data_IF_390297257393
#
_entry.id   IF_390297257393
#
_cell.length_a   1.000
_cell.length_b   1.000
_cell.length_c   1.000
_cell.angle_alpha   90.00
_cell.angle_beta   90.00
_cell.angle_gamma   90.00
#
_symmetry.space_group_name_H-M   'P 1'
#
loop_
_entity.id
_entity.type
_entity.pdbx_description
1 polymer ?
#
# COMPACT_ATOMS: atom_id res chain seq x y z
N UNK A 1 -46.80 -3.94 1.59
CA UNK A 1 -45.83 -4.28 2.53
C UNK A 1 -44.81 -4.54 2.77
N UNK A 2 -44.11 -4.36 1.93
CA UNK A 2 -42.76 -5.41 1.84
C UNK A 2 -41.65 -4.36 1.55
N UNK A 3 -42.11 -3.22 0.86
CA UNK A 3 -41.02 -2.65 0.22
C UNK A 3 -39.58 -1.42 1.14
N UNK A 4 -39.68 -1.50 2.34
CA UNK A 4 -38.99 -0.66 3.35
C UNK A 4 -37.76 -1.81 3.76
N UNK A 5 -38.36 -3.17 3.71
CA UNK A 5 -36.88 -4.50 3.71
C UNK A 5 -36.27 -4.13 2.55
N UNK A 6 -36.26 -4.37 1.23
CA UNK A 6 -35.61 -3.99 0.13
C UNK A 6 -34.65 -3.01 0.34
N UNK A 7 -34.64 -1.93 0.98
CA UNK A 7 -34.03 -0.56 0.87
C UNK A 7 -32.22 -0.26 1.83
N UNK A 8 -32.49 -1.62 2.86
CA UNK A 8 -31.08 -1.20 3.23
C UNK A 8 -29.94 -2.27 2.63
N UNK A 9 -30.62 -3.19 1.95
CA UNK A 9 -29.74 -3.99 1.25
C UNK A 9 -28.76 -3.47 0.18
N UNK A 10 -29.03 -2.28 -0.21
CA UNK A 10 -28.42 -1.83 -1.28
C UNK A 10 -28.10 0.18 -0.93
N UNK A 11 -27.88 0.21 0.04
CA UNK A 11 -28.01 1.78 0.80
C UNK A 11 -25.65 1.44 0.75
N UNK A 12 -25.03 2.69 1.49
CA UNK A 12 -23.81 3.49 1.85
C UNK A 12 -23.53 2.12 2.45
N UNK A 13 -23.94 1.43 3.82
CA UNK A 13 -23.23 1.22 4.58
C UNK A 13 -23.04 -0.65 4.00
N UNK A 14 -24.56 -0.76 3.23
CA UNK A 14 -24.43 -2.07 3.00
C UNK A 14 -23.17 -2.08 1.60
N UNK A 15 -22.78 -1.50 0.89
CA UNK A 15 -22.18 -0.94 0.04
C UNK A 15 -20.49 -1.47 0.58
N UNK A 16 -20.37 -0.66 1.73
CA UNK A 16 -18.70 -0.53 2.03
C UNK A 16 -18.61 -1.70 2.70
N UNK A 17 -20.03 -2.83 3.61
CA UNK A 17 -19.55 -4.15 4.16
C UNK A 17 -19.08 -5.34 2.81
N UNK A 18 -20.04 -5.11 1.69
CA UNK A 18 -20.06 -5.84 0.44
C UNK A 18 -18.27 -5.88 -0.26
N UNK A 19 -17.85 -4.51 0.38
CA UNK A 19 -16.38 -4.30 -0.45
C UNK A 19 -15.75 -4.96 0.43
N UNK A 20 -15.60 -4.64 2.07
CA UNK A 20 -14.92 -5.49 3.22
C UNK A 20 -14.68 -6.79 2.48
N UNK A 21 -16.00 -7.38 2.80
CA UNK A 21 -16.19 -9.47 2.03
C UNK A 21 -15.11 -9.14 1.33
N UNK A 22 -15.39 -8.66 -0.22
CA UNK A 22 -14.77 -8.87 -1.21
C UNK A 22 -13.08 -8.86 -1.26
N UNK A 23 -12.92 -7.79 -0.32
CA UNK A 23 -11.26 -7.45 0.33
C UNK A 23 -11.14 -8.65 0.51
N UNK A 24 -11.70 -9.08 1.78
CA UNK A 24 -11.12 -10.07 2.94
C UNK A 24 -11.20 -11.46 2.38
N UNK A 25 -11.69 -12.09 1.18
CA UNK A 25 -11.75 -12.85 0.20
C UNK A 25 -10.16 -12.72 -0.09
N UNK A 26 -10.03 -11.69 -0.97
CA UNK A 26 -8.78 -11.53 -1.82
C UNK A 26 -7.46 -11.97 -0.64
N UNK A 27 -7.87 -11.16 0.38
CA UNK A 27 -6.46 -11.63 1.52
C UNK A 27 -6.76 -13.22 1.87
N UNK A 28 -7.74 -13.87 1.89
CA UNK A 28 -7.98 -15.06 2.19
C UNK A 28 -7.36 -16.05 1.16
N UNK A 29 -7.21 -15.51 -0.50
CA UNK A 29 -6.92 -16.20 -1.70
C UNK A 29 -5.41 -15.90 -1.07
N UNK A 30 -4.97 -14.78 -1.26
CA UNK A 30 -3.31 -14.45 -1.11
C UNK A 30 -2.78 -15.61 -0.24
N UNK A 31 -3.53 -16.02 1.07
CA UNK A 31 -2.77 -16.61 1.98
C UNK A 31 -2.64 -18.13 1.90
N UNK A 32 -3.81 -19.06 0.78
CA UNK A 32 -4.02 -20.20 0.30
C UNK A 32 -3.25 -20.31 -0.60
N UNK A 33 -2.33 -19.19 -1.64
CA UNK A 33 -1.36 -19.36 -2.94
C UNK A 33 0.04 -19.44 -2.88
N UNK A 34 -0.13 -20.58 -3.26
CA UNK A 34 1.69 -21.21 -3.02
C UNK A 34 2.44 -20.28 -4.47
N UNK A 35 2.22 -20.10 -5.76
CA UNK A 35 2.36 -19.64 -7.19
C UNK A 35 2.24 -18.09 -6.87
N UNK A 36 3.82 -17.66 -7.19
CA UNK A 36 4.18 -16.29 -7.33
C UNK A 36 3.14 -15.30 -8.22
N UNK A 37 2.93 -16.03 -9.21
CA UNK A 37 2.41 -15.03 -10.43
C UNK A 37 1.05 -15.07 -10.16
N UNK A 38 0.15 -16.09 -9.19
CA UNK A 38 -1.21 -15.50 -8.89
C UNK A 38 -0.98 -15.29 -7.35
N UNK A 39 -0.44 -14.92 -6.89
CA UNK A 39 -0.37 -14.32 -5.67
C UNK A 39 0.24 -12.95 -6.38
N UNK A 40 0.56 -11.92 -7.31
CA UNK A 40 0.86 -10.36 -7.81
C UNK A 40 -0.44 -10.16 -8.51
N UNK A 41 -1.29 -11.25 -8.97
CA UNK A 41 -2.50 -10.81 -9.30
C UNK A 41 -3.15 -10.51 -8.23
N UNK A 42 -3.31 -11.65 -7.34
CA UNK A 42 -4.18 -11.10 -6.07
C UNK A 42 -4.21 -9.61 -5.54
N UNK A 43 -2.78 -9.30 -5.68
CA UNK A 43 -2.03 -8.25 -4.96
C UNK A 43 -2.78 -7.04 -5.34
N UNK A 44 -2.59 -7.18 -6.81
CA UNK A 44 -3.11 -6.28 -8.15
C UNK A 44 -4.21 -5.85 -7.52
N UNK A 45 -5.49 -6.74 -7.81
CA UNK A 45 -6.64 -7.10 -7.31
C UNK A 45 -7.29 -6.20 -6.27
N UNK A 46 -6.00 -7.11 -5.45
CA UNK A 46 -6.67 -6.31 -3.52
C UNK A 46 -6.54 -4.43 -3.36
N UNK A 47 -5.33 -4.17 -4.22
CA UNK A 47 -4.51 -2.53 -4.07
C UNK A 47 -5.60 -2.14 -5.00
N UNK A 48 -6.12 -2.56 -5.99
CA UNK A 48 -7.71 -1.45 -6.69
C UNK A 48 -8.52 -1.56 -5.81
N UNK A 49 -9.29 -2.35 -5.41
CA UNK A 49 -10.33 -2.60 -4.82
C UNK A 49 -10.16 -1.50 -3.59
N UNK A 50 -9.01 -1.39 -2.72
CA UNK A 50 -8.67 -1.17 -1.28
C UNK A 50 -8.23 0.33 -2.29
N UNK A 51 -8.15 1.13 -3.00
CA UNK A 51 -8.08 2.18 -3.23
C UNK A 51 -9.55 2.66 -3.71
N UNK A 52 -10.35 2.00 -4.65
CA UNK A 52 -11.48 2.91 -4.72
C UNK A 52 -12.34 2.45 -3.54
N UNK A 53 -12.24 1.94 -2.90
CA UNK A 53 -12.99 1.71 -1.08
C UNK A 53 -12.30 3.24 -0.70
N UNK A 54 -10.79 3.09 0.08
CA UNK A 54 -10.89 4.63 0.26
C UNK A 54 -11.10 5.60 0.14
N UNK A 55 -11.26 5.43 -1.32
CA UNK A 55 -11.63 7.28 -2.17
C UNK A 55 -13.30 7.34 -1.69
N UNK A 56 -14.02 6.15 -1.68
CA UNK A 56 -15.40 6.56 -1.67
C UNK A 56 -16.22 6.97 -0.07
N UNK A 57 -15.25 6.13 0.99
CA UNK A 57 -15.15 6.52 1.91
C UNK A 57 -14.25 7.98 2.34
N UNK A 58 -13.45 8.48 1.78
CA UNK A 58 -12.95 9.75 2.05
C UNK A 58 -13.62 10.80 1.83
N UNK A 59 -13.86 10.52 0.08
CA UNK A 59 -14.50 11.69 -0.57
C UNK A 59 -16.19 11.59 -0.16
N UNK A 60 -16.47 10.52 0.34
CA UNK A 60 -18.45 10.58 0.09
C UNK A 60 -18.72 10.27 1.47
N UNK A 61 -18.50 8.78 2.32
CA UNK A 61 -19.41 8.71 3.34
C UNK A 61 -19.07 9.36 4.65
N UNK A 62 -16.92 9.59 4.89
CA UNK A 62 -16.49 9.91 6.24
C UNK A 62 -17.28 11.49 6.06
N UNK A 63 -17.29 12.19 5.45
CA UNK A 63 -18.00 13.76 5.54
C UNK A 63 -19.20 13.65 5.54
N UNK A 64 -19.90 12.93 5.23
CA UNK A 64 -21.43 12.81 5.53
C UNK A 64 -21.69 12.44 7.17
N UNK A 65 -20.66 11.86 7.41
CA UNK A 65 -21.14 11.17 8.93
C UNK A 65 -20.26 12.10 9.98
N UNK A 66 -19.05 12.79 9.76
CA UNK A 66 -17.88 12.89 10.53
C UNK A 66 -18.63 13.95 11.57
N UNK A 67 -19.60 15.27 10.62
CA UNK A 67 -19.90 15.79 11.80
C UNK A 67 -21.00 15.24 13.43
N UNK A 68 -21.93 14.47 12.98
CA UNK A 68 -22.40 13.81 14.20
C UNK A 68 -21.97 12.55 14.76
N UNK A 69 -21.00 12.08 14.35
CA UNK A 69 -20.26 10.98 14.51
C UNK A 69 -18.76 11.98 15.62
N UNK A 70 -19.19 12.55 16.40
CA UNK A 70 -18.19 13.80 17.59
C UNK A 70 -17.40 12.33 18.09
N UNK A 71 -16.61 11.32 17.71
CA UNK A 71 -15.63 10.51 18.35
C UNK A 71 -14.40 10.26 17.79
N UNK A 72 -13.56 10.14 18.62
CA UNK A 72 -12.23 10.07 17.69
C UNK A 72 -11.95 8.92 17.06
N UNK A 73 -12.82 7.84 16.50
CA UNK A 73 -12.86 7.06 15.61
C UNK A 73 -12.64 7.23 14.64
N UNK A 74 -13.23 8.15 14.08
CA UNK A 74 -13.24 8.88 12.55
C UNK A 74 -11.22 9.56 12.56
N UNK A 75 -10.69 10.12 12.87
CA UNK A 75 -9.41 10.69 13.12
C UNK A 75 -8.56 9.01 13.20
N UNK A 76 -8.92 8.05 14.01
CA UNK A 76 -7.81 6.83 14.18
C UNK A 76 -8.23 6.17 12.26
N UNK A 77 -9.43 6.11 12.20
CA UNK A 77 -9.91 5.68 10.60
C UNK A 77 -8.64 6.72 9.42
N UNK A 78 -8.46 7.77 9.80
CA UNK A 78 -7.59 8.56 8.74
C UNK A 78 -6.29 8.45 8.64
N UNK A 79 -5.49 8.14 9.61
CA UNK A 79 -4.67 7.20 10.25
C UNK A 79 -4.26 6.15 9.51
N UNK A 80 -5.05 4.98 10.08
CA UNK A 80 -5.06 3.63 9.44
C UNK A 80 -5.15 3.67 7.83
N UNK A 81 -6.52 4.72 7.29
CA UNK A 81 -5.94 4.82 5.51
C UNK A 81 -4.54 5.50 5.23
N UNK A 82 -4.14 6.71 6.23
CA UNK A 82 -2.68 6.74 5.38
C UNK A 82 -1.84 5.97 5.81
N UNK A 83 -1.83 4.88 6.76
CA UNK A 83 -0.80 3.44 6.51
C UNK A 83 -1.21 2.34 5.52
N UNK A 84 -2.19 2.35 5.14
CA UNK A 84 -2.91 1.49 4.36
C UNK A 84 -2.32 1.76 2.68
N UNK A 85 -2.61 3.19 2.54
CA UNK A 85 -1.92 4.06 1.44
C UNK A 85 -0.75 3.88 1.03
N UNK A 86 0.60 4.08 2.31
CA UNK A 86 1.87 3.94 2.14
C UNK A 86 2.15 2.64 1.80
N UNK A 87 1.78 1.42 2.51
CA UNK A 87 1.93 -0.07 1.92
C UNK A 87 1.82 -0.02 1.05
N UNK A 88 0.72 0.91 0.27
CA UNK A 88 0.02 0.37 -1.30
C UNK A 88 0.80 0.82 -2.33
N UNK A 89 1.44 2.22 -2.63
CA UNK A 89 1.85 2.99 -2.92
C UNK A 89 3.95 2.40 -3.38
N UNK A 90 3.94 1.12 -1.89
CA UNK A 90 4.85 0.63 -1.83
C UNK A 90 5.32 -0.65 -2.18
N UNK A 91 3.84 -1.38 -2.24
CA UNK A 91 3.79 -2.38 -3.05
C UNK A 91 3.88 -2.38 -4.53
N UNK A 92 3.01 -1.32 -5.09
CA UNK A 92 2.98 -0.67 -6.37
C UNK A 92 4.13 -0.22 -7.37
N UNK A 93 5.26 -0.23 -5.98
CA UNK A 93 6.92 0.49 -6.59
C UNK A 93 7.52 -1.10 -6.63
N UNK A 94 7.40 -2.20 -5.72
CA UNK A 94 8.08 -3.14 -5.85
C UNK A 94 7.62 -4.29 -6.67
N UNK A 95 9.15 -5.01 -7.52
CA UNK A 95 8.65 -5.67 -8.72
C UNK A 95 8.36 -6.89 -7.48
N UNK A 96 7.43 -7.76 -8.05
CA UNK A 96 6.84 -9.01 -7.66
C UNK A 96 7.37 -10.48 -6.86
N UNK A 97 9.12 -9.81 -7.30
CA UNK A 97 10.21 -10.87 -7.13
C UNK A 97 10.92 -10.28 -5.76
N UNK A 98 10.62 -8.96 -5.11
CA UNK A 98 10.78 -8.70 -3.69
C UNK A 98 10.75 -9.93 -2.75
N UNK A 99 12.03 -9.95 -2.02
CA UNK A 99 11.44 -11.19 -1.13
C UNK A 99 10.41 -10.37 0.19
N UNK A 100 10.44 -9.14 0.06
CA UNK A 100 9.41 -8.11 1.09
C UNK A 100 8.22 -8.37 0.77
N UNK A 101 8.17 -8.49 -0.79
CA UNK A 101 6.27 -8.11 -1.29
C UNK A 101 5.52 -8.92 -0.46
N UNK A 102 5.63 -10.24 -0.53
CA UNK A 102 4.72 -11.20 0.65
C UNK A 102 4.21 -11.08 1.66
N UNK A 103 5.56 -10.45 2.74
CA UNK A 103 5.95 -10.06 3.98
C UNK A 103 4.71 -8.35 3.90
N UNK A 104 5.10 -7.79 3.29
CA UNK A 104 4.69 -6.26 2.62
C UNK A 104 2.90 -6.33 2.75
N UNK A 105 2.79 -7.40 1.86
CA UNK A 105 1.19 -7.04 1.80
C UNK A 105 0.70 -8.11 3.06
N UNK A 106 1.06 -8.70 3.31
CA UNK A 106 0.57 -9.38 4.85
C UNK A 106 0.44 -8.57 5.81
N UNK A 107 1.01 -7.40 6.23
CA UNK A 107 1.03 -6.50 7.03
C UNK A 107 0.16 -5.35 6.47
N UNK A 108 0.04 -5.29 5.41
CA UNK A 108 -1.58 -4.64 4.46
C UNK A 108 -2.61 -5.20 5.28
N UNK A 109 -2.49 -6.42 4.87
CA UNK A 109 -3.96 -7.04 4.91
C UNK A 109 -4.22 -7.55 6.11
N UNK A 110 -3.44 -7.17 7.20
CA UNK A 110 -3.58 -7.37 8.83
C UNK A 110 -4.11 -5.98 9.26
N UNK A 111 -3.47 -4.98 8.89
CA UNK A 111 -3.94 -3.61 9.17
C UNK A 111 -5.42 -2.88 8.66
N UNK A 112 -5.87 -3.63 7.31
CA UNK A 112 -7.03 -3.69 6.84
C UNK A 112 -7.98 -4.30 7.35
N UNK A 113 -7.86 -5.77 7.97
CA UNK A 113 -8.66 -6.33 8.77
C UNK A 113 -8.84 -5.89 9.99
N UNK A 114 -8.07 -5.31 10.87
CA UNK A 114 -8.27 -4.46 11.92
C UNK A 114 -9.27 -3.18 11.56
N UNK A 115 -8.76 -2.49 10.51
CA UNK A 115 -9.79 -1.65 10.28
C UNK A 115 -11.26 -2.09 9.87
N UNK A 116 -11.44 -2.37 9.40
CA UNK A 116 -12.55 -3.33 8.54
C UNK A 116 -13.36 -3.67 9.74
N UNK A 117 -13.11 -4.23 10.82
CA UNK A 117 -13.05 -4.79 12.07
C UNK A 117 -14.18 -3.66 13.37
N UNK A 118 -13.20 -2.54 13.16
CA UNK A 118 -13.31 -1.32 14.06
C UNK A 118 -14.36 -0.65 13.36
N UNK A 119 -14.20 -0.18 11.95
CA UNK A 119 -15.37 0.09 11.50
C UNK A 119 -16.72 -0.54 11.44
N UNK A 120 -16.85 -1.90 10.84
CA UNK A 120 -18.32 -2.65 11.18
C UNK A 120 -18.68 -2.57 12.89
N UNK A 121 -17.58 -2.54 13.87
CA UNK A 121 -17.68 -3.14 15.03
C UNK A 121 -18.57 -1.68 15.49
N UNK A 122 -18.02 -0.66 15.23
CA UNK A 122 -17.64 0.56 16.28
C UNK A 122 -18.64 2.17 15.31
N UNK A 123 -18.05 2.12 13.75
CA UNK A 123 -18.30 3.19 13.32
C UNK A 123 -19.80 3.32 12.09
N UNK A 124 -20.28 2.10 11.46
CA UNK A 124 -21.03 1.83 10.85
C UNK A 124 -22.18 1.57 11.34
N UNK A 125 -22.40 0.75 13.07
CA UNK A 125 -23.43 0.86 13.90
C UNK A 125 -23.79 2.64 14.49
N UNK A 126 -22.86 3.05 14.67
CA UNK A 126 -23.03 4.33 15.17
C UNK A 126 -23.68 4.90 13.99
N UNK A 127 -22.96 5.40 12.69
CA UNK A 127 -23.21 5.75 11.74
C UNK A 127 -25.02 5.44 11.29
N UNK A 128 -25.12 4.62 11.21
CA UNK A 128 -27.20 4.25 11.04
C UNK A 128 -27.87 4.90 11.82
N UNK A 129 -27.26 5.36 13.14
CA UNK A 129 -28.47 6.34 14.04
C UNK A 129 -28.40 7.44 13.54
N UNK A 130 -27.74 7.60 12.72
CA UNK A 130 -27.58 9.14 12.20
C UNK A 130 -29.03 10.02 11.02
N UNK A 131 -29.38 10.75 11.49
CA UNK A 131 -30.10 11.34 10.21
C UNK A 131 -30.10 11.35 8.95
N UNK A 132 -29.22 10.50 8.34
CA UNK A 132 -28.57 10.51 7.18
C UNK A 132 -29.45 9.87 5.88
N UNK A 133 -29.32 9.95 5.13
CA UNK A 133 -30.12 9.42 3.40
C UNK A 133 -29.14 9.12 2.88
N UNK A 134 -28.98 7.58 3.48
CA UNK A 134 -28.05 6.30 3.01
C UNK A 134 -27.91 5.73 1.78
N UNK A 135 -29.40 5.62 1.28
CA UNK A 135 -29.80 5.41 -0.06
C UNK A 135 -29.42 6.45 -0.78
N UNK A 136 -29.75 7.47 -0.68
CA UNK A 136 -28.77 8.31 -1.78
C UNK A 136 -27.28 8.86 -1.70
N UNK A 137 -26.67 8.61 -0.70
CA UNK A 137 -25.66 8.15 -0.39
C UNK A 137 -24.94 7.44 -0.90
N UNK A 138 -25.60 6.26 -0.85
CA UNK A 138 -25.13 4.61 -1.78
C UNK A 138 -25.21 4.76 -3.31
N UNK A 139 -26.23 5.68 -3.70
CA UNK A 139 -26.28 6.15 -5.19
C UNK A 139 -25.43 6.87 -5.34
N UNK A 140 -24.70 7.59 -4.87
CA UNK A 140 -23.82 8.59 -5.05
C UNK A 140 -22.23 7.99 -5.26
N UNK A 141 -22.23 6.87 -4.20
CA UNK A 141 -20.93 6.15 -4.21
C UNK A 141 -20.95 5.18 -5.32
N UNK A 142 -22.00 4.75 -5.68
CA UNK A 142 -21.93 3.61 -6.93
C UNK A 142 -21.69 4.37 -8.29
N UNK A 143 -21.80 5.71 -8.51
CA UNK A 143 -21.89 6.22 -9.24
C UNK A 143 -20.16 6.92 -9.43
N UNK A 144 -20.00 6.93 -8.57
CA UNK A 144 -18.23 7.56 -8.23
C UNK A 144 -17.24 6.00 -7.99
N UNK A 145 -18.14 4.77 -8.04
CA UNK A 145 -17.47 3.85 -8.05
C UNK A 145 -16.77 3.82 -9.75
N UNK A 146 -18.12 3.40 -10.84
CA UNK A 146 -18.16 3.13 -11.76
C UNK A 146 -17.05 4.49 -12.77
N UNK A 147 -17.59 5.61 -11.83
CA UNK A 147 -16.73 7.07 -12.56
C UNK A 147 -14.96 6.34 -13.00
N UNK A 148 -14.29 5.81 -11.14
CA UNK A 148 -12.99 5.77 -10.62
C UNK A 148 -12.64 4.24 -11.74
N UNK A 149 -13.52 3.26 -11.78
CA UNK A 149 -13.32 2.46 -12.47
C UNK A 149 -13.00 2.15 -14.25
N UNK A 150 -13.87 3.19 -14.53
CA UNK A 150 -13.86 3.83 -15.67
C UNK A 150 -12.62 4.94 -16.21
N UNK A 151 -12.25 5.68 -15.46
CA UNK A 151 -11.00 7.05 -15.77
C UNK A 151 -10.23 6.21 -15.30
N UNK A 152 -9.42 5.42 -14.25
CA UNK A 152 -8.55 4.72 -13.51
C UNK A 152 -8.74 5.68 -12.69
N UNK A 153 -7.58 5.20 -11.31
CA UNK A 153 -7.47 5.65 -9.68
C UNK A 153 -6.68 7.01 -10.12
N UNK A 154 -7.36 7.71 -8.84
CA UNK A 154 -6.16 9.29 -8.53
C UNK A 154 -5.17 8.87 -8.08
N UNK A 155 -3.79 9.15 -8.47
CA UNK A 155 -2.66 9.11 -7.91
C UNK A 155 -2.54 9.57 -6.29
N UNK A 156 -2.20 9.34 -5.30
CA UNK A 156 -2.18 9.38 -4.08
C UNK A 156 -0.91 11.00 -3.87
N UNK A 157 -1.26 11.66 -2.66
CA UNK A 157 0.07 11.81 -2.20
C UNK A 157 1.34 10.89 -2.32
N UNK A 158 1.02 10.19 -1.01
CA UNK A 158 1.70 8.49 -0.76
C UNK A 158 2.63 8.20 -2.29
N UNK A 159 1.77 7.90 -3.39
CA UNK A 159 1.96 7.48 -4.78
C UNK A 159 3.69 8.39 -4.89
N UNK A 160 3.44 9.39 -4.92
CA UNK A 160 4.05 10.82 -5.47
C UNK A 160 5.49 10.86 -4.37
N UNK A 161 5.06 10.71 -3.36
CA UNK A 161 6.34 11.03 -2.36
C UNK A 161 7.50 9.17 -2.64
N UNK A 162 6.72 8.12 -2.62
CA UNK A 162 7.26 6.38 -2.98
C UNK A 162 7.70 6.47 -4.26
N UNK A 163 8.10 6.99 -5.41
CA UNK A 163 8.45 7.56 -6.39
C UNK A 163 9.66 7.97 -6.24
N UNK A 164 9.51 9.35 -5.48
CA UNK A 164 10.44 10.34 -5.66
C UNK A 164 11.64 9.54 -4.49
N UNK A 165 11.48 8.92 -3.95
CA UNK A 165 12.09 8.29 -2.92
C UNK A 165 13.00 6.89 -3.68
N UNK A 166 12.10 6.27 -4.65
CA UNK A 166 12.56 4.90 -5.10
C UNK A 166 13.44 5.52 -6.47
N UNK A 167 12.89 6.28 -7.10
CA UNK A 167 13.70 7.07 -8.54
C UNK A 167 14.55 7.71 -8.44
N UNK A 168 15.51 7.94 -7.31
CA UNK A 168 16.95 7.93 -6.52
C UNK A 168 18.01 7.21 -6.53
N UNK A 169 17.15 6.18 -6.14
CA UNK A 169 17.82 4.79 -5.62
C UNK A 169 18.02 3.76 -7.01
N UNK A 170 17.20 4.17 -8.42
CA UNK A 170 17.91 3.86 -9.75
C UNK A 170 18.51 4.58 -10.82
N UNK A 171 18.93 6.14 -10.10
CA UNK A 171 20.09 6.44 -10.72
C UNK A 171 21.08 6.22 -10.63
N UNK A 172 21.88 5.48 -11.85
CA UNK A 172 23.17 5.35 -11.63
C UNK A 172 24.17 6.36 -11.32
N UNK A 173 24.85 5.78 -10.23
CA UNK A 173 26.14 6.80 -9.08
C UNK A 173 26.36 7.24 -10.40
N UNK A 174 26.83 8.51 -10.77
CA UNK A 174 27.56 8.88 -11.33
C UNK A 174 28.99 8.40 -10.91
N UNK A 175 29.52 7.35 -11.99
CA UNK A 175 30.87 7.10 -11.69
C UNK A 175 31.93 8.10 -11.75
N UNK A 176 32.64 8.71 -10.77
CA UNK A 176 33.30 9.60 -10.92
C UNK A 176 34.86 9.51 -11.42
N UNK A 177 35.10 9.62 -12.65
CA UNK A 177 36.19 9.31 -13.48
C UNK A 177 37.18 10.41 -12.76
N UNK A 178 37.71 9.22 -11.56
CA UNK A 178 39.03 9.26 -11.21
C UNK A 178 39.94 9.17 -12.39
N UNK A 179 40.50 10.22 -13.31
CA UNK A 179 41.97 10.76 -13.45
C UNK A 179 42.84 9.96 -12.80
N UNK A 180 43.41 8.69 -14.12
CA UNK A 180 44.84 8.05 -13.39
C UNK A 180 45.63 8.78 -13.28
N UNK A 181 46.07 9.34 -12.51
CA UNK A 181 47.69 10.35 -12.74
C UNK A 181 48.60 9.24 -13.14
N UNK A 182 49.72 9.59 -14.11
CA UNK A 182 50.62 8.76 -14.67
C UNK A 182 51.50 7.90 -13.55
N UNK A 183 51.61 6.89 -13.83
CA UNK A 183 52.89 5.90 -12.99
C UNK A 183 54.07 6.45 -13.37
N UNK A 184 54.60 6.78 -11.85
CA UNK A 184 55.90 6.94 -11.50
C UNK A 184 56.93 5.85 -12.03
N UNK A 185 57.62 6.28 -13.19
CA UNK A 185 58.52 4.78 -13.45
C UNK A 185 59.94 5.06 -12.43
N UNK A 186 59.93 3.94 -11.49
CA UNK A 186 61.00 3.96 -10.83
C UNK A 186 61.78 2.94 -11.32
N UNK A 187 63.41 3.11 -11.50
CA UNK A 187 63.78 2.76 -12.08
C UNK A 187 64.64 1.92 -10.93
N UNK A 188 64.84 0.41 -11.60
CA UNK A 188 65.30 -0.56 -10.61
C UNK A 188 66.99 -0.52 -10.47
N UNK A 189 67.90 -0.12 -9.50
CA UNK A 189 69.18 -0.01 -8.66
C UNK A 189 69.35 -1.55 -8.43
N UNK A 190 70.48 -2.67 -8.77
CA UNK A 190 70.89 -3.58 -8.91
C UNK A 190 71.42 -3.40 -7.06
N UNK A 191 70.85 -4.04 -6.23
CA UNK A 191 71.83 -4.76 -4.69
C UNK A 191 72.06 -5.66 -5.12
N UNK A 192 73.58 -6.12 -4.18
CA UNK A 192 74.47 -6.80 -4.21
C UNK A 192 73.84 -8.14 -3.58
N UNK A 193 74.26 -9.36 -4.11
CA UNK A 193 74.41 -10.48 -3.22
C UNK A 193 75.44 -10.30 -2.45
N UNK A 194 75.03 -11.20 -0.65
CA UNK A 194 76.02 -11.16 0.41
C UNK A 194 75.69 -12.65 0.65
N UNK A 195 76.59 -14.11 0.59
CA UNK A 195 76.47 -15.20 0.95
C UNK A 195 76.39 -15.38 2.48
N UNK A 196 75.88 -16.29 3.19
CA UNK A 196 75.98 -16.29 4.62
C UNK A 196 76.90 -17.15 4.78
N UNK A 197 77.30 -16.61 6.18
CA UNK A 197 78.29 -17.48 6.69
C UNK A 197 77.94 -18.15 7.86
N UNK A 198 78.52 -19.80 7.88
CA UNK A 198 77.73 -21.02 8.73
C UNK A 198 78.30 -20.81 10.19
N UNK A 199 77.05 -21.57 10.52
CA UNK A 199 76.70 -21.64 11.94
C UNK A 199 78.03 -22.76 12.62
N UNK A 200 78.15 -22.62 13.77
CA UNK A 200 79.46 -23.93 14.58
C UNK A 200 78.62 -23.54 15.99
N UNK A 201 78.03 -24.72 16.20
CA UNK A 201 77.75 -25.54 17.43
C UNK A 201 76.05 -25.37 17.84
#
# INVERSE_FOLDING_TARGET
MFEWLTNEENDAIAMLKRDHDNVKALFDQFEKTERKAEKQKIVKRAIEELRIHSTLEEELFYPAVREQLKNGVMNEADEEHHVAKVLIAELDAMSGDNDHFDAKFTVLAESVRHHIKEEENEMLPKARDLQIDFQALGKKMECRKRELKAQGLPRTAEDSMIRKTHGRADSPARASHRKKSPAHVIKKSRARVIKPVGVIK
#
